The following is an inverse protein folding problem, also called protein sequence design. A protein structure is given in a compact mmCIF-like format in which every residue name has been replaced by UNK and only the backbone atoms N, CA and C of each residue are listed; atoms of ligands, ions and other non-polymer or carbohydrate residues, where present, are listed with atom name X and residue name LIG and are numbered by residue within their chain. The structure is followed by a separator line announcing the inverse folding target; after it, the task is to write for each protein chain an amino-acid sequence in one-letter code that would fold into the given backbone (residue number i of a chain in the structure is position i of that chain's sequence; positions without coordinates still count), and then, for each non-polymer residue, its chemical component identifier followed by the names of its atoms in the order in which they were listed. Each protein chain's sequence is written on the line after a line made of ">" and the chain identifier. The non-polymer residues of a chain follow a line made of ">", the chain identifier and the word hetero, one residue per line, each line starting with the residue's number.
data_IF_074272475708
#
_entry.id   IF_074272475708
#
_cell.length_a   1.000
_cell.length_b   1.000
_cell.length_c   1.000
_cell.angle_alpha   90.00
_cell.angle_beta   90.00
_cell.angle_gamma   90.00
#
_symmetry.space_group_name_H-M   'P 1'
#
loop_
_entity.id
_entity.type
_entity.pdbx_description
1 polymer ?
#
# COMPACT_ATOMS: atom_id res chain seq x y z
N UNK A 1 38.04 9.96 6.81
CA UNK A 1 37.19 10.41 5.11
C UNK A 1 36.78 9.10 4.38
N UNK A 2 35.25 9.12 4.90
CA UNK A 2 34.86 7.69 4.08
C UNK A 2 33.29 7.82 4.44
N UNK A 3 32.33 8.30 4.87
CA UNK A 3 31.34 8.87 5.23
C UNK A 3 30.60 9.55 4.33
N UNK A 4 29.98 9.68 3.00
CA UNK A 4 29.10 10.37 2.37
C UNK A 4 29.09 10.01 0.64
N UNK A 5 28.92 8.66 0.49
CA UNK A 5 28.73 8.39 -1.25
C UNK A 5 27.70 6.95 -0.96
N UNK A 6 26.67 6.94 0.17
CA UNK A 6 25.14 6.16 -0.08
C UNK A 6 23.90 6.11 -0.06
N UNK A 7 24.10 7.39 0.21
CA UNK A 7 22.85 8.10 0.42
C UNK A 7 22.24 9.05 -0.95
N UNK A 8 22.53 9.32 -1.98
CA UNK A 8 22.28 9.94 -3.22
C UNK A 8 22.00 8.59 -4.75
N UNK A 9 22.80 7.62 -4.22
CA UNK A 9 22.68 6.78 -5.69
C UNK A 9 21.44 5.38 -5.48
N UNK A 10 20.82 5.29 -4.37
CA UNK A 10 19.78 4.56 -3.99
C UNK A 10 18.61 5.11 -4.37
N UNK A 11 17.90 6.12 -4.94
CA UNK A 11 17.12 6.25 -5.75
C UNK A 11 16.87 6.04 -7.17
N UNK A 12 17.59 6.50 -7.70
CA UNK A 12 18.04 6.21 -9.20
C UNK A 12 18.53 4.75 -9.01
N UNK A 13 18.92 3.74 -8.72
CA UNK A 13 19.30 2.75 -9.10
C UNK A 13 18.06 1.36 -8.32
N UNK A 14 17.34 1.53 -7.60
CA UNK A 14 16.06 0.82 -7.47
C UNK A 14 15.00 0.94 -8.35
N UNK A 15 14.71 2.28 -9.09
CA UNK A 15 13.79 2.20 -10.17
C UNK A 15 14.40 1.40 -11.61
N UNK A 16 15.99 2.10 -12.11
CA UNK A 16 16.27 1.41 -13.10
C UNK A 16 16.84 -0.11 -12.87
N UNK A 17 16.68 -0.31 -12.00
CA UNK A 17 17.36 -1.67 -11.47
C UNK A 17 16.04 -2.92 -11.57
N UNK A 18 14.86 -2.40 -11.47
CA UNK A 18 13.44 -2.96 -11.38
C UNK A 18 12.92 -2.97 -13.26
N UNK A 19 13.62 -2.10 -13.88
CA UNK A 19 13.12 -2.28 -14.96
C UNK A 19 11.61 -1.52 -15.56
N UNK A 20 10.62 -0.75 -14.61
CA UNK A 20 9.80 0.05 -15.33
C UNK A 20 10.26 1.30 -15.14
N UNK A 21 10.04 2.13 -16.33
CA UNK A 21 10.36 3.21 -16.84
C UNK A 21 9.19 3.99 -16.24
N UNK A 22 8.39 3.84 -16.36
CA UNK A 22 7.26 4.66 -16.00
C UNK A 22 7.23 4.55 -14.89
N UNK A 23 7.12 4.05 -13.52
CA UNK A 23 7.33 3.72 -12.61
C UNK A 23 8.54 5.03 -11.53
N UNK A 24 9.70 4.31 -12.29
CA UNK A 24 10.69 5.26 -12.05
C UNK A 24 10.53 6.89 -12.59
N UNK A 25 9.64 7.55 -13.87
CA UNK A 25 9.67 8.69 -13.93
C UNK A 25 8.24 9.37 -12.99
N UNK A 26 7.56 8.33 -12.76
CA UNK A 26 6.66 9.01 -11.55
C UNK A 26 7.23 9.32 -10.11
N UNK A 27 8.25 8.47 -9.88
CA UNK A 27 9.17 8.54 -8.71
C UNK A 27 9.93 10.03 -8.75
N UNK A 28 10.82 10.05 -9.99
CA UNK A 28 11.24 11.45 -10.28
C UNK A 28 10.16 12.68 -9.82
N UNK A 29 9.21 12.55 -10.44
CA UNK A 29 7.85 14.10 -10.50
C UNK A 29 7.35 14.21 -9.06
N UNK A 30 7.76 13.31 -7.94
CA UNK A 30 7.36 13.78 -6.70
C UNK A 30 8.44 14.75 -6.56
N UNK A 31 7.41 15.82 -5.41
CA UNK A 31 8.10 16.84 -5.08
C UNK A 31 9.35 16.65 -3.70
N UNK A 32 10.18 17.62 -4.13
CA UNK A 32 11.72 17.48 -3.25
C UNK A 32 11.49 17.69 -2.09
N UNK A 33 10.26 17.98 -0.69
CA UNK A 33 10.06 18.22 0.00
C UNK A 33 8.96 16.96 0.41
N UNK A 34 8.75 15.85 -0.39
CA UNK A 34 7.97 14.62 0.31
C UNK A 34 8.73 13.68 1.10
N UNK A 35 8.03 13.94 2.35
CA UNK A 35 8.92 12.94 3.33
C UNK A 35 9.04 11.68 2.90
N UNK A 36 8.39 11.03 2.10
CA UNK A 36 7.86 9.59 2.17
C UNK A 36 9.14 9.07 1.27
N UNK A 37 10.31 8.21 1.73
CA UNK A 37 10.99 7.08 0.93
C UNK A 37 10.62 6.73 -0.45
N UNK A 38 11.28 7.06 -1.45
CA UNK A 38 11.03 6.33 -3.01
C UNK A 38 10.86 4.90 -2.60
N UNK A 39 11.72 3.68 -1.93
CA UNK A 39 11.72 2.44 -1.35
C UNK A 39 10.53 2.37 -1.14
N UNK A 40 8.96 2.97 -0.12
CA UNK A 40 8.09 2.79 0.13
C UNK A 40 7.03 3.15 -1.30
N UNK A 41 7.36 4.33 -1.77
CA UNK A 41 6.59 4.59 -3.18
C UNK A 41 6.54 3.28 -3.65
N UNK A 42 7.89 2.58 -4.09
CA UNK A 42 7.91 1.61 -4.66
C UNK A 42 7.12 0.19 -4.28
N UNK A 43 6.81 0.39 -2.79
CA UNK A 43 6.44 -0.85 -2.11
C UNK A 43 4.83 -0.96 -2.88
N UNK A 44 4.69 0.77 -2.73
CA UNK A 44 2.86 0.76 -2.73
C UNK A 44 2.48 0.65 -4.16
N UNK A 45 3.42 1.20 -5.65
CA UNK A 45 3.26 0.58 -6.72
C UNK A 45 2.72 -1.08 -6.60
N UNK A 46 4.07 -1.51 -6.28
CA UNK A 46 3.68 -3.37 -5.89
C UNK A 46 2.41 -3.20 -5.20
N UNK A 47 2.23 -3.09 -4.14
CA UNK A 47 1.16 -3.31 -3.84
C UNK A 47 -0.63 -3.10 -4.39
N UNK A 48 -0.58 -2.25 -5.02
CA UNK A 48 -1.41 -1.70 -6.00
C UNK A 48 -1.69 -2.51 -7.14
N UNK A 49 -0.44 -2.68 -7.63
CA UNK A 49 -0.66 -4.20 -9.43
C UNK A 49 -0.95 -5.38 -8.78
N UNK A 50 -0.77 -6.03 -7.86
CA UNK A 50 -1.34 -6.74 -6.66
C UNK A 50 -2.93 -7.09 -6.15
N UNK A 51 -3.20 -5.72 -5.94
CA UNK A 51 -4.31 -5.51 -5.47
C UNK A 51 -5.30 -5.54 -6.61
N UNK A 52 -5.18 -4.70 -7.77
CA UNK A 52 -5.60 -4.04 -8.93
C UNK A 52 -5.98 -5.44 -9.40
N UNK A 53 -5.47 -6.86 -9.63
CA UNK A 53 -4.95 -7.91 -10.06
C UNK A 53 -6.28 -9.14 -9.19
N UNK A 54 -5.93 -8.92 -7.76
CA UNK A 54 -7.12 -9.26 -6.99
C UNK A 54 -8.40 -8.63 -7.46
N UNK A 55 -8.58 -7.34 -7.65
CA UNK A 55 -10.02 -7.02 -7.57
C UNK A 55 -10.56 -7.25 -9.10
N UNK A 56 -9.32 -7.32 -10.01
CA UNK A 56 -9.81 -8.01 -11.50
C UNK A 56 -10.69 -9.68 -11.39
N UNK A 57 -9.68 -10.23 -10.59
CA UNK A 57 -9.86 -11.73 -10.34
C UNK A 57 -11.27 -12.22 -9.49
N UNK A 58 -11.65 -10.79 -8.30
CA UNK A 58 -13.03 -11.16 -7.59
C UNK A 58 -13.96 -11.09 -8.33
N UNK A 59 -13.87 -9.90 -9.17
CA UNK A 59 -14.94 -9.18 -10.23
C UNK A 59 -15.47 -9.95 -11.51
N UNK A 60 -14.26 -11.03 -11.71
CA UNK A 60 -13.98 -11.79 -13.39
C UNK A 60 -15.75 -12.14 -13.17
N UNK A 61 -16.18 -12.75 -14.52
CA UNK A 61 -17.28 -13.28 -14.38
C UNK A 61 -17.30 -14.90 -14.68
N UNK A 62 -15.52 -14.92 -14.59
CA UNK A 62 -15.46 -16.94 -14.22
C UNK A 62 -15.29 -16.97 -12.69
N UNK A 63 -15.86 -18.36 -11.88
CA UNK A 63 -15.07 -18.38 -10.78
C UNK A 63 -13.92 -18.03 -10.58
N UNK A 64 -13.19 -17.71 -9.65
CA UNK A 64 -11.89 -16.93 -9.44
C UNK A 64 -11.29 -18.78 -9.06
N UNK A 65 -9.95 -18.26 -9.63
CA UNK A 65 -9.21 -20.02 -8.81
C UNK A 65 -8.73 -19.10 -7.16
N UNK A 66 -9.09 -20.17 -6.26
CA UNK A 66 -8.89 -19.47 -5.22
C UNK A 66 -7.63 -19.33 -4.49
N UNK A 67 -7.15 -20.66 -4.95
CA UNK A 67 -5.44 -21.12 -4.33
C UNK A 67 -4.78 -19.62 -4.94
N UNK A 68 -4.67 -19.63 -6.45
CA UNK A 68 -4.17 -18.10 -7.04
C UNK A 68 -4.33 -16.79 -6.37
N UNK A 69 -5.71 -16.48 -5.88
CA UNK A 69 -6.31 -15.81 -4.99
C UNK A 69 -5.74 -15.62 -3.33
N UNK A 70 -5.70 -16.83 -3.13
CA UNK A 70 -4.53 -16.48 -1.90
C UNK A 70 -3.25 -16.50 -1.91
N UNK A 71 -2.65 -16.74 -2.75
CA UNK A 71 -1.63 -16.07 -3.00
C UNK A 71 -1.58 -14.80 -3.06
N UNK A 72 -1.89 -13.91 -3.83
CA UNK A 72 -2.00 -12.91 -4.30
C UNK A 72 -2.53 -11.95 -3.50
N UNK A 73 -3.36 -12.48 -2.50
CA UNK A 73 -3.93 -11.83 -1.05
C UNK A 73 -2.40 -11.45 0.38
N UNK A 74 -1.46 -12.86 -0.22
CA UNK A 74 -0.46 -12.81 1.28
C UNK A 74 0.34 -12.32 0.52
N UNK A 75 0.70 -12.04 -1.20
CA UNK A 75 1.56 -10.85 -1.23
C UNK A 75 1.53 -9.29 -1.11
N UNK A 76 0.24 -8.75 -1.62
CA UNK A 76 -0.56 -7.86 -1.31
C UNK A 76 -0.18 -7.54 0.06
N UNK A 77 -0.72 -8.73 0.76
CA UNK A 77 -0.85 -8.34 2.64
C UNK A 77 0.88 -8.15 3.37
N UNK A 78 1.68 -9.07 3.06
CA UNK A 78 3.72 -9.03 2.64
C UNK A 78 3.87 -7.32 2.15
N UNK A 79 3.46 -7.02 1.16
CA UNK A 79 3.82 -6.39 0.33
C UNK A 79 3.88 -4.50 1.10
N UNK A 80 2.44 -4.46 1.79
CA UNK A 80 1.55 -3.01 2.33
C UNK A 80 2.35 -3.64 3.62
N UNK A 81 2.41 -4.79 4.53
CA UNK A 81 3.63 -4.69 5.64
C UNK A 81 4.85 -4.11 5.86
N UNK A 82 5.61 -4.25 4.37
CA UNK A 82 7.16 -4.00 4.25
C UNK A 82 6.82 -2.30 3.83
N UNK A 83 6.21 -1.93 3.58
CA UNK A 83 5.64 -0.54 3.18
C UNK A 83 5.49 0.57 4.53
N UNK A 84 5.13 -0.36 5.79
CA UNK A 84 4.33 0.06 6.48
C UNK A 84 5.64 0.10 7.43
N UNK A 85 6.79 -1.21 7.58
CA UNK A 85 8.11 -1.23 8.05
C UNK A 85 8.91 -0.04 7.95
N UNK A 86 9.18 0.17 6.31
CA UNK A 86 10.15 1.15 6.20
C UNK A 86 9.70 2.37 6.28
N UNK A 87 8.58 2.93 5.89
CA UNK A 87 8.18 4.16 6.52
C UNK A 87 8.35 4.27 8.13
N UNK A 88 8.36 3.22 8.88
CA UNK A 88 8.29 3.55 10.35
C UNK A 88 9.71 3.25 10.25
N UNK A 89 10.65 2.73 9.98
CA UNK A 89 12.05 2.66 10.06
C UNK A 89 12.78 4.29 9.88
N UNK A 90 12.27 5.04 8.80
CA UNK A 90 12.59 6.42 8.16
C UNK A 90 11.89 7.39 9.00
N UNK A 91 10.62 7.45 9.49
CA UNK A 91 10.09 8.38 10.59
C UNK A 91 10.46 7.87 11.94
N UNK A 92 11.69 7.14 12.38
CA UNK A 92 11.76 6.91 13.73
C UNK A 92 12.82 8.30 14.06
N UNK A 93 13.01 9.21 13.76
CA UNK A 93 13.00 10.40 14.58
C UNK A 93 11.93 11.08 15.25
N UNK A 94 10.66 9.85 15.44
CA UNK A 94 9.54 10.44 16.25
C UNK A 94 8.87 9.06 16.61
N UNK A 95 9.10 8.62 17.97
CA UNK A 95 7.47 7.58 18.40
C UNK A 95 6.26 8.30 17.98
N UNK A 96 5.75 8.09 17.01
CA UNK A 96 4.23 8.25 17.35
C UNK A 96 3.13 6.82 17.11
N UNK A 97 3.80 5.68 18.04
CA UNK A 97 2.87 4.86 18.04
C UNK A 97 1.98 5.33 19.20
N UNK A 98 1.22 5.98 18.73
CA UNK A 98 -0.57 6.40 18.92
C UNK A 98 -0.86 4.88 19.60
N UNK A 99 -0.95 4.11 21.02
CA UNK A 99 -2.06 3.37 21.27
C UNK A 99 -3.35 3.92 20.08
N UNK A 100 -4.08 3.34 20.01
CA UNK A 100 -5.03 3.48 19.44
C UNK A 100 -6.03 2.48 20.38
N UNK A 101 -6.59 2.90 21.39
CA UNK A 101 -7.94 1.49 21.76
C UNK A 101 -8.86 0.94 20.59
N UNK A 102 -9.17 0.25 20.66
CA UNK A 102 -10.34 -1.00 19.61
C UNK A 102 -11.49 0.47 20.49
N UNK A 103 -11.68 1.61 19.45
CA UNK A 103 -13.34 2.21 19.58
C UNK A 103 -14.50 1.23 19.13
N UNK A 104 -14.76 0.62 20.81
CA UNK A 104 -16.12 0.04 19.78
C UNK A 104 -17.35 0.78 19.60
N UNK A 105 -17.24 1.05 17.81
CA UNK A 105 -18.59 2.16 17.36
C UNK A 105 -19.77 0.77 17.24
N UNK A 106 -19.92 0.95 17.95
CA UNK A 106 -21.43 0.62 18.10
C UNK A 106 -22.33 1.50 17.00
N UNK A 107 -22.72 0.65 15.63
CA UNK A 107 -23.08 0.93 14.56
C UNK A 107 -24.02 -0.04 14.11
N UNK A 108 -24.85 0.21 14.64
CA UNK A 108 -26.31 -0.63 13.87
C UNK A 108 -25.91 -0.26 12.63
N UNK A 109 -26.59 -1.10 12.10
CA UNK A 109 -27.40 -0.88 10.69
C UNK A 109 -26.60 -0.52 9.41
N UNK A 110 -25.48 -1.34 8.71
CA UNK A 110 -25.15 -0.73 7.89
C UNK A 110 -25.14 -1.83 6.69
N UNK A 111 -25.73 -1.86 5.68
CA UNK A 111 -26.14 -3.05 4.83
C UNK A 111 -24.45 -3.44 4.10
N UNK A 112 -24.71 -4.98 3.36
CA UNK A 112 -23.21 -5.83 3.50
C UNK A 112 -22.92 -4.87 2.25
N UNK A 113 -21.63 -4.15 2.51
CA UNK A 113 -20.82 -3.35 1.61
C UNK A 113 -20.18 -4.54 1.48
N UNK A 114 -20.23 -5.09 -0.19
CA UNK A 114 -19.67 -5.74 -0.60
C UNK A 114 -18.27 -5.75 -0.42
N UNK A 115 -17.18 -6.54 0.08
CA UNK A 115 -15.91 -6.44 0.48
C UNK A 115 -14.98 -6.23 -0.73
N UNK A 116 -15.10 -6.55 -2.41
CA UNK A 116 -14.79 -5.52 -2.95
C UNK A 116 -14.92 -3.94 -3.04
N UNK A 117 -15.92 -3.56 -2.51
CA UNK A 117 -15.69 -2.16 -2.60
C UNK A 117 -14.74 -1.25 -1.40
N UNK A 118 -14.82 -2.15 -0.52
CA UNK A 118 -13.67 -1.67 0.80
C UNK A 118 -12.15 -1.76 -0.18
N UNK A 119 -12.02 -2.34 -0.77
CA UNK A 119 -10.48 -2.68 -1.38
C UNK A 119 -10.59 -2.08 -2.59
N UNK A 120 -11.79 -1.95 -3.64
CA UNK A 120 -11.58 -0.81 -4.74
C UNK A 120 -11.58 1.26 -3.92
N UNK A 121 -12.03 0.93 -2.68
CA UNK A 121 -11.73 2.88 -2.34
C UNK A 121 -9.86 2.82 -1.65
N UNK A 122 -9.70 1.96 -0.63
CA UNK A 122 -8.17 1.53 -0.99
C UNK A 122 -7.34 1.50 -1.73
N UNK A 123 -7.29 0.99 -2.64
CA UNK A 123 -6.54 1.58 -4.15
C UNK A 123 -6.70 2.44 -4.39
N UNK A 124 -7.78 3.27 -4.69
CA UNK A 124 -7.97 4.47 -5.15
C UNK A 124 -7.34 5.22 -4.37
N UNK A 125 -7.30 5.66 -3.16
CA UNK A 125 -6.43 6.37 -2.24
C UNK A 125 -5.14 6.23 -2.42
N UNK A 126 -4.83 4.86 -2.68
CA UNK A 126 -3.04 4.48 -2.27
C UNK A 126 -2.72 5.11 -3.75
N UNK A 127 -3.43 4.94 -4.83
CA UNK A 127 -2.92 5.27 -6.32
C UNK A 127 -3.17 6.78 -6.47
N UNK A 128 -3.89 7.38 -5.83
CA UNK A 128 -3.88 9.09 -6.10
C UNK A 128 -3.09 10.04 -4.59
N UNK A 129 -2.30 9.23 -3.72
CA UNK A 129 -1.31 9.70 -3.59
C UNK A 129 -0.05 9.22 -4.09
N UNK A 130 0.21 7.88 -4.61
CA UNK A 130 1.13 7.65 -5.56
C UNK A 130 1.35 8.56 -7.02
N UNK A 131 0.19 8.66 -7.44
CA UNK A 131 0.25 9.45 -8.82
C UNK A 131 -0.03 10.96 -8.29
N UNK A 132 -0.41 11.45 -7.03
CA UNK A 132 -0.46 13.13 -6.83
C UNK A 132 1.17 13.42 -6.73
N UNK A 133 1.34 14.84 -7.79
CA UNK A 133 2.18 15.74 -7.30
C UNK A 133 1.82 16.35 -5.77
N UNK A 134 1.72 16.23 -4.90
CA UNK A 134 1.51 16.63 -3.67
C UNK A 134 1.96 15.72 -2.70
N UNK A 135 2.77 17.00 -1.92
CA UNK A 135 3.60 16.24 -0.81
C UNK A 135 2.88 15.41 0.52
N UNK A 136 3.11 14.21 0.98
CA UNK A 136 2.84 13.53 1.46
C UNK A 136 2.73 13.19 2.55
N UNK A 137 2.40 13.28 3.97
CA UNK A 137 2.87 13.29 5.08
C UNK A 137 2.87 11.36 5.52
N UNK A 138 4.34 11.31 6.57
CA UNK A 138 4.01 9.71 6.46
C UNK A 138 3.04 9.62 7.57
N UNK A 139 2.59 10.29 8.67
CA UNK A 139 1.05 9.88 9.30
C UNK A 139 -0.34 9.44 8.61
N UNK A 140 -0.31 10.25 7.62
CA UNK A 140 -1.22 10.09 6.28
C UNK A 140 -1.41 8.81 5.63
N UNK A 141 0.12 8.54 5.16
CA UNK A 141 0.15 7.37 4.41
C UNK A 141 0.08 5.71 4.89
N UNK A 142 0.92 6.36 6.31
CA UNK A 142 1.12 4.78 7.09
C UNK A 142 -0.66 4.71 7.58
N UNK A 143 -1.84 5.65 7.50
CA UNK A 143 -2.96 5.70 8.06
C UNK A 143 -3.71 5.16 6.89
N UNK A 144 -3.84 5.37 5.44
CA UNK A 144 -4.02 4.79 4.23
C UNK A 144 -3.83 3.59 4.09
N UNK A 145 -2.42 3.30 3.95
CA UNK A 145 -1.75 1.47 4.26
C UNK A 145 -2.26 0.30 5.27
N UNK A 146 -2.79 1.13 6.70
CA UNK A 146 -3.69 0.25 7.85
C UNK A 146 -4.91 0.42 7.12
N UNK A 147 -5.51 0.67 6.50
CA UNK A 147 -6.77 0.91 5.66
C UNK A 147 -6.84 -0.24 4.91
N UNK A 148 -5.64 -0.39 3.90
CA UNK A 148 -5.72 -1.21 3.12
C UNK A 148 -5.61 -2.17 3.37
N UNK A 149 -4.41 -2.80 4.26
CA UNK A 149 -4.19 -3.79 4.71
C UNK A 149 -5.69 -4.55 5.35
N UNK A 150 -6.56 -3.84 5.89
CA UNK A 150 -8.10 -3.89 6.72
C UNK A 150 -8.87 -4.82 5.54
N UNK A 151 -8.46 -4.27 4.19
CA UNK A 151 -9.81 -4.29 3.42
C UNK A 151 -9.20 -5.52 2.68
N UNK A 152 -7.60 -5.96 2.31
CA UNK A 152 -7.37 -7.21 2.19
C UNK A 152 -7.87 -8.64 2.76
N UNK A 153 -7.59 -7.90 4.52
CA UNK A 153 -8.09 -8.91 5.40
C UNK A 153 -10.28 -9.18 5.25
N UNK A 154 -10.86 -8.39 5.62
CA UNK A 154 -11.68 -8.45 5.17
C UNK A 154 -12.02 -9.16 4.01
N UNK A 155 -11.16 -8.90 2.82
CA UNK A 155 -11.51 -10.13 1.24
C UNK A 155 -11.51 -11.22 1.62
N UNK A 156 -9.96 -11.72 2.14
CA UNK A 156 -10.00 -12.92 2.20
C UNK A 156 -11.00 -13.50 3.48
N UNK A 157 -11.67 -13.28 4.34
CA UNK A 157 -12.60 -13.45 5.04
C UNK A 157 -13.95 -14.01 4.72
N UNK A 158 -14.25 -13.00 3.95
CA UNK A 158 -14.96 -13.37 2.67
C UNK A 158 -15.38 -14.05 1.43
N UNK A 159 -13.39 -14.72 0.91
CA UNK A 159 -13.43 -15.61 0.01
C UNK A 159 -13.61 -17.05 0.83
N UNK A 160 -13.26 -17.02 2.07
CA UNK A 160 -13.19 -18.68 2.79
C UNK A 160 -14.50 -18.86 3.38
N UNK A 161 -15.42 -17.80 3.24
CA UNK A 161 -16.91 -18.13 3.49
C UNK A 161 -17.53 -18.93 2.66
N UNK A 162 -17.36 -18.79 1.42
CA UNK A 162 -17.81 -18.93 0.26
C UNK A 162 -17.78 -20.61 -0.32
#
# INVERSE_FOLDING_TARGET
>A
MTTQLLDLAADDQLAEAVGDAALAALLRSKPADDEIPSAVWWLIAETLRTSVTIRREVTSASPPDLDTLATLLTEASLLTEAALAELAETTSARPMLVSMPPSRADHSRVAPTRPTFGLQLSILFLARMLVGNRTTTPQRLANTLAAHLRALAVLEVDLHSR
#
